data_IF_865882585339
#
_entry.id   IF_865882585339
#
_cell.length_a   1.000
_cell.length_b   1.000
_cell.length_c   1.000
_cell.angle_alpha   90.00
_cell.angle_beta   90.00
_cell.angle_gamma   90.00
#
_symmetry.space_group_name_H-M   'P 1'
#
loop_
_entity.id
_entity.type
_entity.pdbx_description
1 polymer ?
#
# COMPACT_ATOMS: atom_id res chain seq x y z
N UNK A 1 -30.81 43.73 -21.43
CA UNK A 1 -29.14 43.67 -20.73
C UNK A 1 -29.99 43.11 -19.22
N UNK A 2 -29.22 42.13 -18.91
CA UNK A 2 -29.77 41.56 -17.32
C UNK A 2 -28.52 40.89 -17.27
N UNK A 3 -27.93 41.46 -15.90
CA UNK A 3 -26.77 41.47 -15.33
C UNK A 3 -27.29 40.59 -14.30
N UNK A 4 -26.71 39.00 -14.28
CA UNK A 4 -26.94 37.98 -13.46
C UNK A 4 -26.18 37.97 -12.32
N UNK A 5 -25.93 38.34 -10.98
CA UNK A 5 -24.54 38.05 -10.69
C UNK A 5 -23.76 36.75 -10.59
N UNK A 6 -22.49 37.09 -10.71
CA UNK A 6 -21.65 35.78 -10.67
C UNK A 6 -21.41 35.01 -9.42
N UNK A 7 -21.88 33.55 -9.35
CA UNK A 7 -22.06 33.09 -7.97
C UNK A 7 -20.62 32.35 -8.12
N UNK A 8 -19.75 32.17 -7.09
CA UNK A 8 -18.67 32.59 -6.54
C UNK A 8 -18.73 30.81 -6.95
N UNK A 9 -19.23 29.98 -6.79
CA UNK A 9 -19.59 28.78 -7.14
C UNK A 9 -18.81 28.32 -8.86
N UNK A 10 -19.43 29.51 -9.74
CA UNK A 10 -18.63 29.41 -11.47
C UNK A 10 -17.35 29.73 -11.58
N UNK A 11 -16.72 30.34 -10.19
CA UNK A 11 -15.23 31.20 -10.26
C UNK A 11 -14.41 29.68 -10.15
N UNK A 12 -15.06 29.41 -9.25
CA UNK A 12 -14.49 27.76 -8.87
C UNK A 12 -14.43 26.38 -10.33
N UNK A 13 -15.62 26.71 -11.07
CA UNK A 13 -15.60 25.77 -12.06
C UNK A 13 -14.33 26.48 -13.41
N UNK A 14 -14.44 27.40 -13.54
CA UNK A 14 -13.38 28.14 -14.70
C UNK A 14 -11.66 28.30 -13.94
N UNK A 15 -11.99 28.31 -12.71
CA UNK A 15 -10.70 27.66 -12.41
C UNK A 15 -9.42 26.09 -12.48
N UNK A 16 -11.06 25.46 -12.88
CA UNK A 16 -10.35 24.07 -13.15
C UNK A 16 -10.32 23.67 -14.50
N UNK A 17 -10.14 25.05 -15.49
CA UNK A 17 -10.18 24.45 -16.84
C UNK A 17 -8.73 25.37 -17.10
N UNK A 18 -7.74 25.66 -16.07
CA UNK A 18 -6.81 26.31 -16.66
C UNK A 18 -5.48 24.97 -16.56
N UNK A 19 -4.63 24.29 -17.50
CA UNK A 19 -3.87 23.35 -16.81
C UNK A 19 -2.73 23.23 -16.20
N UNK A 20 -2.83 25.03 -15.79
CA UNK A 20 -1.57 25.21 -14.82
C UNK A 20 -2.36 24.76 -13.40
N UNK A 21 -3.79 25.61 -13.28
CA UNK A 21 -4.53 25.45 -11.71
C UNK A 21 -4.90 24.30 -11.35
N UNK A 22 -5.25 23.22 -12.21
CA UNK A 22 -5.63 21.78 -11.95
C UNK A 22 -4.71 21.02 -11.16
N UNK A 23 -3.24 21.47 -11.68
CA UNK A 23 -2.35 20.62 -11.39
C UNK A 23 -1.54 20.84 -10.08
N UNK A 24 -2.18 22.17 -9.64
CA UNK A 24 -1.58 22.93 -8.59
C UNK A 24 -2.91 22.46 -7.39
N UNK A 25 -4.07 22.34 -7.72
CA UNK A 25 -5.02 22.16 -6.76
C UNK A 25 -4.82 20.52 -6.56
N UNK A 26 -4.33 19.49 -7.44
CA UNK A 26 -4.12 18.09 -7.67
C UNK A 26 -3.36 18.06 -6.44
N UNK A 27 -2.06 18.65 -6.51
CA UNK A 27 -0.80 18.73 -5.64
C UNK A 27 -0.92 19.24 -4.46
N UNK A 28 -2.29 20.75 -3.69
CA UNK A 28 -2.79 20.32 -2.85
C UNK A 28 -3.30 19.48 -2.43
N UNK A 29 -4.14 18.57 -2.98
CA UNK A 29 -5.30 17.91 -2.46
C UNK A 29 -4.39 16.59 -2.42
N UNK A 30 -3.14 16.06 -3.07
CA UNK A 30 -2.61 15.07 -2.81
C UNK A 30 -1.66 15.10 -1.44
N UNK A 31 -1.13 16.18 -1.35
CA UNK A 31 -0.45 16.88 0.10
C UNK A 31 -1.71 16.55 1.46
N UNK A 32 -2.61 17.27 1.39
CA UNK A 32 -3.80 17.45 2.20
C UNK A 32 -4.34 15.85 2.68
N UNK A 33 -4.14 14.99 1.66
CA UNK A 33 -4.46 13.08 1.82
C UNK A 33 -3.42 12.99 2.56
N UNK A 34 -2.22 12.61 1.47
CA UNK A 34 -0.99 12.43 2.36
C UNK A 34 -1.02 13.24 4.13
N UNK A 35 -0.90 14.02 4.24
CA UNK A 35 -0.84 14.70 5.92
C UNK A 35 -1.97 13.61 6.43
N UNK A 36 -3.35 14.00 6.25
CA UNK A 36 -4.25 13.01 6.90
C UNK A 36 -4.22 11.71 7.11
N UNK A 37 -3.91 11.28 6.06
CA UNK A 37 -3.16 9.70 6.16
C UNK A 37 -2.70 9.28 6.86
N UNK A 38 -1.49 10.30 7.05
CA UNK A 38 0.11 9.93 8.35
C UNK A 38 -0.53 10.47 9.51
N UNK A 39 -1.34 11.33 9.59
CA UNK A 39 -1.99 11.88 10.96
C UNK A 39 -2.37 11.24 11.57
N UNK A 40 -3.74 10.59 11.15
CA UNK A 40 -4.45 9.13 11.54
C UNK A 40 -3.55 7.63 11.39
N UNK A 41 -2.88 7.14 10.77
CA UNK A 41 -1.91 6.33 10.81
C UNK A 41 -0.68 6.52 12.28
N UNK A 42 -0.51 7.79 12.12
CA UNK A 42 0.30 7.67 13.48
C UNK A 42 -0.10 7.65 14.63
N UNK A 43 -1.13 8.14 14.80
CA UNK A 43 -1.62 8.14 15.90
C UNK A 43 -2.62 6.65 16.26
N UNK A 44 -3.04 6.48 15.13
CA UNK A 44 -3.52 5.09 15.35
C UNK A 44 -2.28 4.11 15.99
N UNK A 45 -0.96 4.01 15.47
CA UNK A 45 -0.35 3.21 15.77
C UNK A 45 0.22 3.37 17.29
N UNK A 46 0.56 4.66 17.70
CA UNK A 46 1.12 5.48 19.07
C UNK A 46 0.27 5.44 20.22
N UNK A 47 -1.09 5.39 19.47
CA UNK A 47 -2.29 5.19 20.86
C UNK A 47 -2.71 3.95 21.11
N UNK A 48 -2.86 3.32 19.81
CA UNK A 48 -3.90 1.82 20.07
C UNK A 48 -2.42 0.27 20.04
N UNK A 49 -2.10 0.63 18.83
CA UNK A 49 -1.28 -0.30 18.17
C UNK A 49 -0.05 -0.45 18.99
N UNK A 50 0.96 0.20 19.19
CA UNK A 50 2.20 0.37 20.11
C UNK A 50 1.43 -0.26 21.74
N UNK A 51 1.23 0.24 22.17
CA UNK A 51 0.81 0.08 23.57
C UNK A 51 0.16 -1.56 23.42
N UNK A 52 -1.15 -1.73 22.60
CA UNK A 52 -1.33 -3.32 22.00
C UNK A 52 -0.20 -4.11 22.27
N UNK A 53 0.54 -4.48 21.14
CA UNK A 53 2.19 -5.07 21.27
C UNK A 53 2.86 -5.21 22.65
N UNK A 54 3.03 -3.74 22.81
CA UNK A 54 3.88 -3.75 23.98
C UNK A 54 3.56 -4.61 25.51
N UNK A 55 1.90 -4.31 25.18
CA UNK A 55 1.59 -4.89 26.80
C UNK A 55 1.01 -5.80 26.62
N UNK A 56 0.52 -6.74 25.43
CA UNK A 56 0.08 -8.21 25.24
C UNK A 56 1.07 -9.01 24.52
N UNK A 57 1.63 -8.59 23.70
CA UNK A 57 2.55 -9.03 22.79
C UNK A 57 3.97 -9.31 23.10
N UNK A 58 4.56 -8.44 23.69
CA UNK A 58 6.21 -8.43 24.11
C UNK A 58 6.01 -9.70 25.06
N UNK A 59 5.08 -9.51 26.42
CA UNK A 59 5.59 -10.36 27.19
C UNK A 59 5.68 -11.31 27.10
N UNK A 60 4.64 -12.01 25.86
CA UNK A 60 4.60 -13.59 25.20
C UNK A 60 5.60 -13.85 24.39
N UNK A 61 6.35 -13.18 23.61
CA UNK A 61 7.65 -12.76 23.06
C UNK A 61 8.55 -13.45 23.91
N UNK A 62 8.77 -12.88 25.18
CA UNK A 62 9.60 -13.24 26.25
C UNK A 62 9.73 -14.78 27.01
N UNK A 63 8.70 -14.72 27.24
CA UNK A 63 8.30 -15.94 27.45
C UNK A 63 8.73 -16.91 26.56
N UNK A 64 8.34 -16.86 25.38
CA UNK A 64 8.50 -17.74 24.03
C UNK A 64 10.41 -17.71 24.12
N UNK A 65 11.09 -16.62 24.14
CA UNK A 65 12.20 -16.55 24.37
C UNK A 65 13.18 -17.18 25.17
N UNK A 66 12.29 -17.15 27.05
CA UNK A 66 13.01 -17.97 27.41
C UNK A 66 12.86 -19.75 27.33
N UNK A 67 11.34 -20.12 26.61
CA UNK A 67 11.42 -21.38 26.71
C UNK A 67 12.03 -22.05 25.28
N UNK A 68 13.33 -20.73 24.82
CA UNK A 68 13.57 -21.26 23.53
C UNK A 68 15.02 -21.26 24.00
N UNK A 69 15.47 -21.29 25.35
CA UNK A 69 16.82 -20.97 25.86
C UNK A 69 17.59 -19.66 25.71
N UNK A 70 16.69 -18.80 25.37
CA UNK A 70 17.33 -17.79 25.21
C UNK A 70 18.81 -17.31 23.57
N UNK A 71 19.49 -18.33 23.15
CA UNK A 71 20.27 -17.89 22.48
C UNK A 71 19.84 -19.26 21.24
N UNK A 72 20.09 -19.59 19.95
CA UNK A 72 19.66 -20.46 19.13
C UNK A 72 19.25 -20.13 17.60
N UNK A 73 19.76 -20.90 16.60
CA UNK A 73 19.27 -20.38 14.93
C UNK A 73 17.77 -20.46 15.18
N UNK A 74 17.11 -21.47 15.98
CA UNK A 74 15.64 -21.15 15.68
C UNK A 74 15.23 -19.69 16.40
N UNK A 75 16.02 -19.65 17.73
CA UNK A 75 14.99 -18.10 18.79
C UNK A 75 15.67 -17.16 17.76
N UNK A 76 16.77 -17.13 16.83
CA UNK A 76 17.53 -15.78 15.88
C UNK A 76 16.31 -15.81 15.22
N UNK A 77 15.70 -16.50 14.40
CA UNK A 77 14.51 -16.62 13.41
C UNK A 77 13.32 -16.33 13.78
N UNK A 78 13.05 -16.83 14.90
CA UNK A 78 11.38 -16.89 15.32
C UNK A 78 11.32 -15.56 15.86
N UNK A 79 12.44 -14.90 16.98
CA UNK A 79 12.33 -13.43 17.85
C UNK A 79 13.35 -12.95 17.55
N UNK A 80 14.50 -13.40 16.86
CA UNK A 80 15.63 -12.13 16.46
C UNK A 80 16.02 -12.04 17.59
N UNK A 81 17.29 -10.88 17.52
CA UNK A 81 18.04 -10.03 18.64
C UNK A 81 17.32 -9.65 19.42
N UNK A 82 17.62 -10.15 21.03
CA UNK A 82 16.66 -9.62 21.99
C UNK A 82 17.90 -8.54 22.56
N UNK A 83 18.11 -6.99 22.76
CA UNK A 83 19.18 -5.96 23.13
C UNK A 83 18.23 -5.88 24.76
N UNK A 84 19.22 -6.37 25.53
CA UNK A 84 18.94 -6.18 27.34
C UNK A 84 17.82 -6.26 27.87
N UNK A 85 17.03 -7.22 27.40
CA UNK A 85 15.69 -7.94 27.94
C UNK A 85 14.69 -7.08 27.70
N UNK A 86 14.51 -6.22 26.66
CA UNK A 86 13.52 -6.04 25.89
C UNK A 86 13.20 -6.36 24.53
N UNK A 87 12.43 -6.41 23.95
CA UNK A 87 11.93 -6.85 22.89
C UNK A 87 11.59 -5.54 21.81
N UNK A 88 12.88 -4.85 21.18
CA UNK A 88 12.53 -4.14 20.53
C UNK A 88 12.19 -4.52 19.20
N UNK A 89 10.82 -4.66 18.84
CA UNK A 89 10.13 -4.90 17.43
C UNK A 89 10.57 -4.55 16.23
N UNK A 90 11.10 -3.53 15.98
CA UNK A 90 11.59 -2.91 14.88
C UNK A 90 13.26 -3.30 14.67
N UNK A 91 13.82 -3.62 15.35
CA UNK A 91 15.77 -4.07 15.42
C UNK A 91 15.60 -5.50 15.55
N UNK A 92 14.78 -6.25 16.35
CA UNK A 92 15.17 -8.10 16.41
C UNK A 92 15.24 -8.60 15.50
N UNK A 93 14.58 -8.07 13.95
CA UNK A 93 14.39 -8.72 12.56
C UNK A 93 13.46 -10.15 12.93
N UNK A 94 13.30 -10.80 14.07
CA UNK A 94 12.64 -11.73 13.92
C UNK A 94 11.05 -12.10 13.58
N UNK A 95 10.87 -13.49 12.72
CA UNK A 95 9.15 -13.53 12.16
C UNK A 95 8.41 -13.05 13.48
N UNK A 96 8.51 -13.31 13.89
CA UNK A 96 7.59 -13.00 15.39
C UNK A 96 7.65 -11.71 16.03
N UNK A 97 8.86 -11.08 16.02
CA UNK A 97 8.94 -9.81 16.51
C UNK A 97 8.39 -8.77 15.64
N UNK A 98 9.71 -8.41 14.66
CA UNK A 98 9.38 -7.47 13.47
C UNK A 98 8.20 -8.04 12.29
N UNK A 99 8.72 -8.94 11.95
CA UNK A 99 7.56 -9.30 11.07
C UNK A 99 6.46 -9.71 11.28
N UNK A 100 5.78 -9.64 12.35
CA UNK A 100 4.28 -9.72 12.83
C UNK A 100 4.17 -7.87 12.96
N UNK A 101 4.81 -7.51 13.74
CA UNK A 101 4.31 -6.11 14.48
C UNK A 101 4.55 -5.01 13.36
N UNK A 102 5.37 -5.08 12.18
CA UNK A 102 5.71 -4.25 11.20
C UNK A 102 4.27 -4.03 10.41
N UNK A 103 4.43 -5.60 9.65
CA UNK A 103 2.63 -5.39 8.74
C UNK A 103 1.33 -5.48 9.48
N UNK A 104 1.17 -5.68 10.48
CA UNK A 104 -0.15 -5.63 11.87
C UNK A 104 0.16 -4.58 12.30
N UNK A 105 1.39 -3.66 12.86
CA UNK A 105 1.13 -2.89 13.96
C UNK A 105 1.51 -1.29 13.60
N UNK A 106 2.50 -1.46 12.06
CA UNK A 106 2.88 -0.33 11.54
C UNK A 106 2.24 0.22 10.27
N UNK A 107 2.10 -0.96 9.12
CA UNK A 107 1.34 -1.16 7.57
C UNK A 107 -0.34 -1.02 8.23
N UNK A 108 -1.14 -2.00 8.53
CA UNK A 108 -2.77 -2.07 8.91
C UNK A 108 -3.01 -0.33 8.57
N UNK A 109 -2.68 0.43 10.23
CA UNK A 109 -3.16 1.23 10.07
C UNK A 109 -3.13 2.53 9.01
N UNK A 110 -2.20 2.45 8.36
CA UNK A 110 -1.98 3.32 7.24
C UNK A 110 -2.84 3.16 6.45
N UNK A 111 -3.06 1.81 5.61
CA UNK A 111 -4.08 1.25 5.03
C UNK A 111 -5.52 1.54 5.27
N UNK A 112 -5.93 1.17 6.63
CA UNK A 112 -7.08 1.70 7.20
C UNK A 112 -7.80 3.54 6.65
N UNK A 113 -6.20 4.24 7.22
CA UNK A 113 -6.40 5.80 7.14
C UNK A 113 -6.21 6.13 5.47
N UNK A 114 -5.63 5.09 4.56
CA UNK A 114 -5.73 5.48 3.15
C UNK A 114 -7.16 5.43 2.62
N UNK A 115 -7.39 3.80 3.14
CA UNK A 115 -9.21 3.52 2.50
C UNK A 115 -10.16 4.73 2.87
N UNK A 116 -10.14 4.97 4.10
CA UNK A 116 -10.83 6.41 4.78
C UNK A 116 -10.79 7.44 3.90
N UNK A 117 -9.50 7.72 3.61
CA UNK A 117 -9.62 8.96 2.83
C UNK A 117 -10.00 8.68 1.34
N UNK A 118 -9.54 8.02 0.69
CA UNK A 118 -10.46 7.40 -0.25
C UNK A 118 -11.73 7.38 -0.40
N UNK A 119 -12.44 7.10 0.37
CA UNK A 119 -13.70 6.97 0.74
C UNK A 119 -14.39 8.40 0.43
N UNK A 120 -13.84 9.23 1.43
CA UNK A 120 -14.02 10.83 1.49
C UNK A 120 -13.90 11.50 0.49
N UNK A 121 -12.93 10.60 -0.47
CA UNK A 121 -12.35 12.11 -1.66
C UNK A 121 -13.65 11.12 -2.52
N UNK A 122 -14.36 10.10 -2.44
CA UNK A 122 -14.68 9.49 -3.47
C UNK A 122 -16.69 10.21 -3.30
N UNK A 123 -16.55 10.04 -2.32
CA UNK A 123 -17.79 10.94 -1.91
C UNK A 123 -17.98 12.30 -1.97
N UNK A 124 -16.74 13.19 -2.16
CA UNK A 124 -16.73 14.45 -1.92
C UNK A 124 -17.04 14.61 -3.70
N UNK A 125 -16.35 13.88 -4.77
CA UNK A 125 -16.81 13.37 -6.37
C UNK A 125 -15.36 13.86 -6.86
N UNK A 126 -14.43 13.99 -5.81
CA UNK A 126 -12.98 14.48 -6.46
C UNK A 126 -11.99 13.50 -7.43
N UNK A 127 -12.48 12.17 -6.58
CA UNK A 127 -11.92 10.99 -7.57
C UNK A 127 -12.43 10.92 -9.28
N UNK A 128 -13.99 10.72 -9.00
CA UNK A 128 -14.26 11.00 -10.38
C UNK A 128 -14.16 12.25 -11.20
N UNK A 129 -13.28 13.06 -10.66
CA UNK A 129 -13.12 14.40 -11.60
C UNK A 129 -11.53 14.56 -11.96
N UNK A 130 -10.95 14.13 -10.97
CA UNK A 130 -9.25 13.51 -11.12
C UNK A 130 -9.69 12.20 -12.37
N UNK A 131 -9.78 11.57 -12.01
CA UNK A 131 -10.05 10.43 -13.11
C UNK A 131 -10.25 11.23 -14.60
N UNK A 132 -11.64 11.94 -14.87
CA UNK A 132 -11.54 12.80 -16.32
C UNK A 132 -10.61 13.46 -16.24
N UNK A 133 -9.72 14.48 -15.58
CA UNK A 133 -8.67 14.98 -15.85
C UNK A 133 -7.31 14.07 -16.15
N UNK A 134 -7.17 12.68 -15.63
CA UNK A 134 -6.04 12.32 -15.82
C UNK A 134 -6.13 11.58 -17.44
N UNK A 135 -7.55 10.97 -17.39
CA UNK A 135 -7.74 10.85 -18.77
C UNK A 135 -7.84 11.56 -19.93
N UNK A 136 -7.67 12.91 -19.69
CA UNK A 136 -7.71 14.46 -20.95
C UNK A 136 -6.20 14.36 -20.75
N UNK A 137 -5.16 14.63 -19.73
CA UNK A 137 -3.98 14.41 -20.09
C UNK A 137 -3.50 13.34 -20.94
N UNK A 138 -3.73 11.78 -20.35
CA UNK A 138 -3.55 10.44 -20.98
C UNK A 138 -4.42 10.72 -22.62
N UNK A 139 -5.04 10.94 -22.83
CA UNK A 139 -5.14 11.89 -24.17
C UNK A 139 -4.56 12.79 -24.81
N UNK A 140 -4.11 13.58 -24.49
CA UNK A 140 -3.33 14.52 -24.97
C UNK A 140 -1.69 14.00 -25.03
N UNK A 141 -1.69 13.65 -24.05
CA UNK A 141 -0.69 12.31 -24.64
C UNK A 141 -0.12 11.27 -25.50
N UNK A 142 -1.43 11.10 -25.92
CA UNK A 142 -1.72 10.12 -26.91
C UNK A 142 -1.86 8.91 -26.75
N UNK A 143 -1.69 8.58 -25.39
CA UNK A 143 -2.33 7.52 -24.46
C UNK A 143 -3.86 7.09 -24.11
N UNK A 144 -4.62 7.05 -25.08
CA UNK A 144 -5.87 6.80 -24.84
C UNK A 144 -5.86 5.14 -25.29
N UNK A 145 -6.18 4.61 -24.07
CA UNK A 145 -6.84 3.18 -24.15
C UNK A 145 -6.89 2.13 -24.90
N UNK A 146 -5.34 2.24 -25.52
CA UNK A 146 -5.30 0.76 -26.49
C UNK A 146 -3.81 0.27 -25.90
N UNK A 147 -2.93 0.99 -25.73
CA UNK A 147 -1.77 0.22 -25.01
C UNK A 147 -1.20 -0.30 -23.75
N UNK A 148 -1.72 0.68 -22.56
CA UNK A 148 -1.26 0.60 -21.19
C UNK A 148 -2.23 -0.69 -20.47
N UNK A 149 -3.54 -0.53 -20.74
CA UNK A 149 -4.33 -1.87 -20.16
C UNK A 149 -3.90 -2.71 -20.80
N UNK A 150 -3.34 -3.33 -21.91
CA UNK A 150 -2.98 -4.58 -22.60
C UNK A 150 -2.09 -4.92 -22.16
N UNK A 151 -1.36 -3.98 -22.34
CA UNK A 151 0.33 -4.33 -21.59
C UNK A 151 0.43 -4.65 -20.21
N UNK A 152 -0.15 -4.25 -19.32
CA UNK A 152 -0.31 -4.67 -18.10
C UNK A 152 -0.69 -6.18 -17.78
N UNK A 153 -2.12 -6.53 -19.10
CA UNK A 153 -2.50 -7.40 -18.98
C UNK A 153 -1.56 -9.03 -19.78
N UNK A 154 -0.92 -8.31 -20.73
CA UNK A 154 -0.54 -9.49 -21.73
C UNK A 154 1.26 -9.31 -20.80
N UNK A 155 1.64 -8.21 -19.56
CA UNK A 155 2.71 -9.41 -18.77
C UNK A 155 2.15 -10.23 -18.21
N UNK A 156 0.93 -10.38 -17.20
CA UNK A 156 0.32 -10.82 -16.24
C UNK A 156 -0.02 -12.32 -16.88
N UNK A 157 -0.29 -12.27 -18.43
CA UNK A 157 -0.71 -13.59 -19.11
C UNK A 157 0.49 -14.13 -19.56
N UNK A 158 1.25 -13.41 -19.52
CA UNK A 158 2.68 -14.55 -20.43
C UNK A 158 3.86 -14.76 -19.24
N UNK A 159 3.46 -13.91 -17.87
CA UNK A 159 4.31 -14.20 -16.92
C UNK A 159 3.75 -15.99 -16.10
N UNK A 160 2.16 -15.93 -16.32
CA UNK A 160 1.26 -16.97 -15.62
C UNK A 160 1.65 -18.19 -16.78
N UNK A 161 1.59 -18.12 -18.39
CA UNK A 161 1.89 -19.10 -19.61
C UNK A 161 3.31 -19.66 -18.76
N UNK A 162 4.16 -18.65 -19.15
CA UNK A 162 5.75 -18.83 -18.69
C UNK A 162 6.18 -20.06 -17.42
N UNK A 163 5.43 -19.56 -16.46
CA UNK A 163 5.16 -20.56 -14.98
C UNK A 163 4.34 -21.92 -15.73
N UNK A 164 3.76 -21.97 -16.23
CA UNK A 164 2.90 -22.94 -16.89
C UNK A 164 3.75 -23.92 -17.55
N UNK A 165 4.08 -23.37 -18.96
CA UNK A 165 5.38 -24.00 -19.49
C UNK A 165 6.47 -24.35 -18.92
N UNK A 166 6.89 -23.91 -18.15
CA UNK A 166 8.19 -24.31 -17.31
C UNK A 166 7.85 -25.33 -16.50
N UNK A 167 6.60 -25.88 -15.76
CA UNK A 167 5.95 -26.98 -15.52
C UNK A 167 5.91 -27.98 -15.89
N UNK A 168 5.05 -27.68 -17.12
CA UNK A 168 4.77 -28.98 -18.03
C UNK A 168 6.96 -29.45 -18.65
N UNK A 169 7.33 -28.52 -19.31
CA UNK A 169 8.65 -28.73 -19.26
C UNK A 169 9.45 -30.05 -18.58
N UNK A 170 9.18 -29.38 -17.72
CA UNK A 170 9.77 -30.54 -16.14
C UNK A 170 9.60 -31.65 -16.43
N UNK A 171 7.74 -32.06 -16.47
CA UNK A 171 7.34 -33.43 -16.50
C UNK A 171 7.45 -33.71 -18.04
N UNK A 172 7.99 -33.13 -19.52
CA UNK A 172 7.84 -33.64 -20.44
C UNK A 172 9.34 -34.50 -20.25
N UNK A 173 10.26 -33.78 -20.04
CA UNK A 173 11.62 -33.90 -19.92
C UNK A 173 11.66 -35.67 -19.37
N UNK A 174 11.15 -35.73 -18.52
CA UNK A 174 10.56 -37.18 -17.27
C UNK A 174 10.35 -38.06 -18.24
N UNK A 175 9.71 -37.89 -19.18
CA UNK A 175 8.93 -38.97 -19.94
C UNK A 175 9.57 -39.56 -21.14
N UNK A 176 9.97 -39.13 -21.67
CA UNK A 176 11.13 -39.18 -22.75
C UNK A 176 12.71 -39.72 -22.63
N UNK A 177 13.07 -39.88 -21.19
CA UNK A 177 13.94 -41.47 -20.72
C UNK A 177 13.09 -43.07 -20.53
N UNK A 178 12.44 -42.60 -20.33
CA UNK A 178 11.99 -44.24 -20.05
C UNK A 178 11.50 -44.67 -21.10
N UNK A 179 12.20 -45.91 -21.52
CA UNK A 179 12.23 -46.87 -22.56
C UNK A 179 10.88 -47.86 -22.30
N UNK A 180 9.96 -47.81 -23.60
CA UNK A 180 8.69 -48.63 -22.98
C UNK A 180 8.99 -49.94 -22.62
#
# INVERSE_FOLDING_TARGET
VTHRHHTWFERLEDASVKPLTGSIIALVVLASAFMIIRLIGESLITYVLDPLFNTLWAPVLLKLSDLLGGSGFLHDIAIGNIAGGEVNFIESFGLLSSGLYVPLAMVLPYIIAFYLVLGLLEDIGYLPRLAVLMDTIMHRLGLHGYAIIPADLSIFTTLSSAIMASRTAETVDESLWLPA
#
